data_IF_573336483929
#
_entry.id   IF_573336483929
#
_cell.length_a   1.000
_cell.length_b   1.000
_cell.length_c   1.000
_cell.angle_alpha   90.00
_cell.angle_beta   90.00
_cell.angle_gamma   90.00
#
_symmetry.space_group_name_H-M   'P 1'
#
loop_
_entity.id
_entity.type
_entity.pdbx_description
1 polymer ?
#
# COMPACT_ATOMS: atom_id res chain seq x y z
N UNK A 1 7.75 6.34 -10.39
CA UNK A 1 8.25 4.76 -10.43
C UNK A 1 8.56 3.76 -9.00
N UNK A 2 9.95 4.56 -9.62
CA UNK A 2 10.61 4.22 -7.60
C UNK A 2 9.94 4.35 -6.79
N UNK A 3 9.87 4.99 -6.33
CA UNK A 3 8.73 5.19 -4.83
C UNK A 3 7.57 4.54 -4.69
N UNK A 4 6.62 5.07 -5.65
CA UNK A 4 5.47 3.89 -5.30
C UNK A 4 5.63 2.66 -5.77
N UNK A 5 7.07 1.90 -6.67
CA UNK A 5 6.83 0.63 -6.90
C UNK A 5 8.04 -0.08 -5.45
N UNK A 6 7.82 1.01 -4.39
CA UNK A 6 8.71 0.48 -3.35
C UNK A 6 9.90 -0.23 -3.85
N UNK A 7 10.58 0.40 -5.32
CA UNK A 7 11.92 -0.12 -5.17
C UNK A 7 13.38 0.45 -3.94
N UNK A 8 14.45 -0.27 -3.62
CA UNK A 8 15.19 -0.07 -2.93
C UNK A 8 15.91 1.29 -3.17
N UNK A 9 15.32 1.91 -2.63
CA UNK A 9 16.17 3.41 -2.56
C UNK A 9 17.83 3.44 -1.87
N UNK A 10 18.44 2.86 -2.22
CA UNK A 10 19.77 2.98 -2.76
C UNK A 10 20.77 3.24 -3.61
N UNK A 11 22.22 3.71 -3.82
CA UNK A 11 23.03 3.93 -4.99
C UNK A 11 21.91 4.99 -5.78
N UNK A 12 21.70 4.43 -7.10
CA UNK A 12 20.67 5.22 -7.72
C UNK A 12 20.02 5.68 -7.74
N UNK A 13 19.07 4.80 -7.59
CA UNK A 13 17.51 4.86 -6.87
C UNK A 13 17.46 6.35 -6.24
N UNK A 14 17.93 5.95 -4.88
CA UNK A 14 18.18 7.26 -4.15
C UNK A 14 18.76 8.69 -4.62
N UNK A 15 19.66 8.79 -5.77
CA UNK A 15 20.39 9.87 -6.13
C UNK A 15 19.03 9.94 -7.31
N UNK A 16 18.52 9.42 -8.24
CA UNK A 16 17.34 9.88 -8.68
C UNK A 16 16.22 10.71 -7.87
N UNK A 17 15.75 9.98 -7.15
CA UNK A 17 14.65 10.60 -6.21
C UNK A 17 14.78 12.03 -5.61
N UNK A 18 16.46 12.10 -4.87
CA UNK A 18 16.86 13.47 -4.12
C UNK A 18 16.65 14.01 -5.15
N UNK A 19 17.12 14.30 -6.52
CA UNK A 19 17.08 14.99 -7.70
C UNK A 19 15.92 15.17 -8.12
N UNK A 20 14.87 14.13 -8.76
CA UNK A 20 13.73 14.06 -8.67
C UNK A 20 12.37 15.09 -8.10
N UNK A 21 12.88 14.71 -6.63
CA UNK A 21 12.15 15.87 -6.13
C UNK A 21 12.29 16.94 -6.21
N UNK A 22 13.53 17.55 -6.01
CA UNK A 22 13.30 19.25 -6.45
C UNK A 22 13.19 19.78 -7.60
N UNK A 23 13.33 18.73 -8.52
CA UNK A 23 12.70 19.32 -10.30
C UNK A 23 11.09 19.10 -10.77
N UNK A 24 10.51 18.66 -9.19
CA UNK A 24 9.37 17.68 -9.92
C UNK A 24 8.62 19.51 -10.18
N UNK A 25 8.43 20.07 -9.65
CA UNK A 25 7.66 21.58 -10.45
C UNK A 25 8.44 21.79 -11.27
N UNK A 26 9.75 21.68 -12.11
CA UNK A 26 9.11 21.76 -13.26
C UNK A 26 9.26 21.58 -14.59
N UNK A 27 8.20 20.75 -14.60
CA UNK A 27 6.90 20.21 -15.51
C UNK A 27 5.89 21.03 -15.00
N UNK A 28 5.33 21.26 -16.18
CA UNK A 28 3.70 22.32 -15.85
C UNK A 28 2.81 21.07 -15.21
N UNK A 29 2.93 19.95 -16.02
CA UNK A 29 1.68 19.06 -15.37
C UNK A 29 1.70 18.60 -14.68
N UNK A 30 3.10 18.75 -13.35
CA UNK A 30 3.03 18.44 -12.13
C UNK A 30 3.11 19.58 -11.44
N UNK A 31 3.65 20.81 -11.76
CA UNK A 31 3.34 21.78 -11.09
C UNK A 31 2.03 21.98 -10.98
N UNK A 32 1.24 22.12 -12.25
CA UNK A 32 -0.39 22.28 -12.00
C UNK A 32 -1.31 21.27 -11.17
N UNK A 33 -0.20 19.86 -11.32
CA UNK A 33 -1.17 19.01 -10.54
C UNK A 33 -1.11 19.26 -8.81
N UNK A 34 0.48 19.37 -8.19
CA UNK A 34 0.83 19.89 -7.32
C UNK A 34 -0.03 21.12 -6.51
N UNK A 35 -0.15 22.52 -7.01
CA UNK A 35 -1.02 23.46 -6.73
C UNK A 35 -2.27 23.20 -6.52
N UNK A 36 -3.17 21.99 -7.39
CA UNK A 36 -4.15 21.54 -7.89
C UNK A 36 -4.90 20.62 -6.25
N UNK A 37 -3.95 20.40 -5.97
CA UNK A 37 -4.01 19.06 -4.63
C UNK A 37 -2.99 19.92 -3.17
N UNK A 38 -3.11 21.45 -3.73
CA UNK A 38 -2.24 21.46 -2.25
C UNK A 38 -0.98 20.98 -1.87
N UNK A 39 -0.42 20.74 -2.79
CA UNK A 39 0.89 19.46 -2.05
C UNK A 39 2.27 20.04 -1.97
N UNK A 40 2.44 21.26 -3.04
CA UNK A 40 3.81 22.05 -2.75
C UNK A 40 4.29 22.10 -1.93
N UNK A 41 4.01 22.42 -0.41
CA UNK A 41 4.69 22.92 1.08
C UNK A 41 4.82 21.00 1.23
N UNK A 42 6.14 21.04 1.69
CA UNK A 42 6.56 20.14 2.21
C UNK A 42 6.19 18.59 1.05
N UNK A 43 6.97 19.13 -0.07
CA UNK A 43 6.66 17.93 -0.96
C UNK A 43 8.14 17.18 -0.82
N UNK A 44 8.00 15.96 -0.70
CA UNK A 44 8.50 14.90 0.01
C UNK A 44 8.40 13.97 -0.77
N UNK A 45 9.24 12.41 -0.66
CA UNK A 45 8.59 10.93 -0.86
C UNK A 45 7.72 10.75 -0.57
N UNK A 46 7.09 10.84 0.67
CA UNK A 46 5.75 10.21 1.23
C UNK A 46 4.73 10.77 0.47
N UNK A 47 4.47 12.30 -0.09
CA UNK A 47 3.98 12.83 -0.90
C UNK A 47 3.44 12.41 -2.19
N UNK A 48 4.76 11.70 -2.62
CA UNK A 48 4.51 10.80 -4.16
C UNK A 48 3.81 9.87 -4.22
N UNK A 49 4.35 9.02 -2.69
CA UNK A 49 3.71 7.81 -2.38
C UNK A 49 2.38 7.73 -1.89
N UNK A 50 1.41 8.41 -1.26
CA UNK A 50 0.31 8.47 -0.56
C UNK A 50 -0.80 9.36 -1.52
N UNK A 51 0.10 10.31 -2.38
CA UNK A 51 -0.92 11.52 -2.67
C UNK A 51 -0.65 11.78 -4.30
N UNK A 52 0.44 11.27 -5.00
CA UNK A 52 0.40 11.66 -6.30
C UNK A 52 0.38 10.32 -6.80
N UNK A 53 1.35 9.57 -6.85
CA UNK A 53 1.20 7.83 -7.34
C UNK A 53 -0.67 7.27 -7.66
N UNK A 54 -1.01 7.04 -6.04
CA UNK A 54 -2.20 6.74 -5.96
C UNK A 54 -3.31 7.23 -7.29
N UNK A 55 -2.96 8.88 -7.11
CA UNK A 55 -3.94 9.57 -8.29
C UNK A 55 -3.34 9.14 -9.37
N UNK A 56 -2.44 9.36 -10.09
CA UNK A 56 -1.75 8.81 -11.29
C UNK A 56 -1.89 7.10 -11.62
N UNK A 57 -2.22 6.22 -10.62
CA UNK A 57 -2.23 4.80 -11.34
C UNK A 57 -3.76 4.55 -11.16
N UNK A 58 -4.79 5.45 -10.57
CA UNK A 58 -6.30 5.25 -10.58
C UNK A 58 -6.89 5.05 -11.72
N UNK A 59 -6.63 5.95 -12.89
CA UNK A 59 -6.72 5.75 -14.19
C UNK A 59 -6.26 4.46 -14.99
N UNK A 60 -5.60 3.61 -14.94
CA UNK A 60 -4.83 2.29 -15.23
C UNK A 60 -5.75 0.70 -13.90
N UNK A 61 -5.95 1.60 -13.10
CA UNK A 61 -6.97 0.46 -12.47
C UNK A 61 -8.15 0.28 -12.53
N UNK A 62 -8.82 1.67 -12.89
CA UNK A 62 -10.35 1.30 -12.98
C UNK A 62 -11.11 2.12 -14.59
N UNK A 63 -9.84 2.34 -15.28
CA UNK A 63 -9.85 2.54 -16.50
C UNK A 63 -8.83 2.42 -17.70
N UNK A 64 -8.08 3.25 -17.97
CA UNK A 64 -7.45 3.54 -19.29
C UNK A 64 -5.97 3.99 -18.38
N UNK A 65 -4.51 3.74 -18.39
CA UNK A 65 -3.36 4.31 -17.92
C UNK A 65 -2.94 5.27 -19.05
N UNK A 66 -3.52 5.19 -20.20
CA UNK A 66 -3.36 6.13 -21.40
C UNK A 66 -3.88 7.73 -20.91
N UNK A 67 -4.96 7.89 -20.22
CA UNK A 67 -5.25 9.14 -19.33
C UNK A 67 -4.37 9.72 -18.57
N UNK A 68 -3.25 8.87 -17.83
CA UNK A 68 -2.24 9.38 -17.08
C UNK A 68 -0.95 9.68 -17.78
N UNK A 69 -1.47 9.10 -19.08
CA UNK A 69 0.61 9.18 -20.22
C UNK A 69 -0.16 10.55 -20.37
N UNK A 70 -1.25 10.93 -21.38
CA UNK A 70 -1.30 12.00 -21.62
C UNK A 70 -1.24 13.19 -20.94
N UNK A 71 -1.66 12.99 -19.54
CA UNK A 71 -1.52 13.94 -18.50
C UNK A 71 0.15 14.24 -18.74
N UNK A 72 1.11 13.11 -18.53
CA UNK A 72 2.59 13.42 -17.95
C UNK A 72 3.11 13.77 -19.64
N UNK A 73 2.38 13.74 -20.75
CA UNK A 73 3.20 14.72 -21.68
C UNK A 73 2.52 15.82 -22.38
N UNK A 74 1.43 16.41 -21.68
CA UNK A 74 0.43 17.59 -22.53
C UNK A 74 1.50 18.68 -21.75
N UNK A 75 1.69 19.94 -22.67
CA UNK A 75 2.24 20.95 -22.40
C UNK A 75 0.93 22.14 -22.52
N UNK A 76 0.03 21.40 -22.80
CA UNK A 76 -1.36 22.64 -22.78
C UNK A 76 -2.00 22.55 -21.31
N UNK A 77 -2.21 23.77 -20.81
CA UNK A 77 -2.63 24.08 -19.51
C UNK A 77 -4.15 23.78 -19.48
N UNK A 78 -4.72 23.49 -20.88
CA UNK A 78 -6.25 23.41 -20.59
C UNK A 78 -6.82 21.89 -20.49
N UNK A 79 -6.01 20.96 -21.41
CA UNK A 79 -5.50 19.74 -21.14
C UNK A 79 -5.06 19.44 -20.08
N UNK A 80 -4.17 19.65 -19.46
CA UNK A 80 -3.96 19.76 -17.89
C UNK A 80 -4.51 19.19 -16.88
N UNK A 81 -5.15 20.29 -17.10
CA UNK A 81 -6.73 20.44 -16.13
C UNK A 81 -7.74 19.76 -16.13
N UNK A 82 -8.04 19.18 -17.52
CA UNK A 82 -9.50 18.39 -17.60
C UNK A 82 -8.80 16.73 -17.28
N UNK A 83 -7.20 16.71 -17.55
CA UNK A 83 -7.02 14.89 -17.19
C UNK A 83 -6.56 15.62 -15.85
N UNK A 84 -6.07 15.77 -14.75
CA UNK A 84 -6.32 16.13 -13.15
C UNK A 84 -7.68 15.96 -12.82
N UNK A 85 -8.71 16.75 -13.34
CA UNK A 85 -9.97 16.25 -13.09
C UNK A 85 -10.55 14.99 -13.09
N UNK A 86 -10.43 14.43 -14.56
CA UNK A 86 -10.32 13.13 -14.40
C UNK A 86 -9.80 11.85 -13.73
N UNK A 87 -8.69 12.42 -13.69
CA UNK A 87 -7.70 11.12 -12.62
C UNK A 87 -8.13 11.47 -11.28
N UNK A 88 -8.89 12.57 -10.51
CA UNK A 88 -9.30 12.61 -9.21
C UNK A 88 -10.71 12.01 -8.98
N UNK A 89 -11.67 12.02 -10.13
CA UNK A 89 -13.13 11.29 -10.34
C UNK A 89 -12.35 9.90 -10.30
N UNK A 90 -11.21 9.48 -11.09
CA UNK A 90 -11.03 7.75 -10.54
C UNK A 90 -10.49 7.49 -9.71
N UNK A 91 -9.30 7.92 -9.10
CA UNK A 91 -9.29 8.11 -7.82
C UNK A 91 -10.99 7.98 -6.68
N UNK A 92 -11.46 9.13 -6.56
CA UNK A 92 -12.42 8.78 -5.66
C UNK A 92 -13.58 7.63 -6.20
N UNK A 93 -13.73 7.37 -7.36
CA UNK A 93 -14.05 6.18 -7.81
C UNK A 93 -13.71 4.66 -6.86
N UNK A 94 -11.79 4.22 -7.57
CA UNK A 94 -11.49 3.58 -7.03
C UNK A 94 -11.00 3.59 -5.40
N UNK A 95 -11.71 4.63 -4.21
CA UNK A 95 -11.47 4.51 -2.77
C UNK A 95 -13.03 4.09 -2.78
N UNK A 96 -14.09 4.22 -3.47
CA UNK A 96 -15.16 4.05 -2.89
C UNK A 96 -15.91 2.52 -3.28
N UNK A 97 -15.05 1.67 -4.18
CA UNK A 97 -14.78 0.23 -4.86
C UNK A 97 -14.00 -0.29 -3.91
N UNK A 98 -12.95 0.16 -3.34
CA UNK A 98 -11.86 -0.07 -2.34
C UNK A 98 -12.68 -0.55 -0.75
N UNK A 99 -13.50 0.75 -0.07
CA UNK A 99 -14.16 0.68 0.73
C UNK A 99 -15.03 -0.92 0.84
N UNK A 100 -16.34 -0.17 -0.19
CA UNK A 100 -17.26 -1.41 -0.39
C UNK A 100 -16.41 -3.34 -0.60
N UNK A 101 -15.44 -3.11 -1.77
CA UNK A 101 -15.39 -4.81 -1.51
C UNK A 101 -14.26 -4.89 -0.09
N UNK A 102 -13.72 -3.94 0.33
CA UNK A 102 -13.11 -4.57 2.10
C UNK A 102 -13.88 -5.02 2.93
N UNK A 103 -15.12 -4.04 3.11
CA UNK A 103 -16.08 -4.11 4.04
C UNK A 103 -16.97 -5.84 3.95
N UNK A 104 -17.18 -5.98 2.64
CA UNK A 104 -17.70 -7.61 2.12
C UNK A 104 -16.68 -8.08 2.18
N UNK A 105 -15.33 -8.54 2.25
CA UNK A 105 -14.15 -9.20 2.30
C UNK A 105 -14.09 -9.83 3.97
N UNK A 106 -14.39 -8.36 4.57
CA UNK A 106 -13.86 -8.52 6.44
C UNK A 106 -14.98 -9.19 6.70
N UNK A 107 -16.54 -9.27 6.26
CA UNK A 107 -17.36 -9.91 6.92
C UNK A 107 -17.65 -10.98 6.47
N UNK A 108 -17.11 -11.32 5.57
CA UNK A 108 -17.21 -13.25 5.03
C UNK A 108 -16.06 -13.87 5.90
N UNK A 109 -15.00 -13.03 5.95
CA UNK A 109 -13.88 -13.70 7.13
C UNK A 109 -14.25 -13.98 8.32
N UNK A 110 -15.30 -12.73 8.90
CA UNK A 110 -16.21 -12.68 10.40
C UNK A 110 -16.66 -13.67 10.90
N UNK A 111 -17.74 -14.17 9.42
CA UNK A 111 -18.63 -15.01 9.51
C UNK A 111 -18.09 -16.30 9.01
N UNK A 112 -16.70 -16.69 8.99
CA UNK A 112 -16.14 -17.74 8.63
C UNK A 112 -15.84 -18.48 9.59
N UNK A 113 -16.69 -19.88 9.88
CA UNK A 113 -15.87 -20.88 11.05
C UNK A 113 -14.60 -21.52 10.93
N UNK A 114 -13.75 -21.01 9.81
CA UNK A 114 -12.52 -21.72 9.31
C UNK A 114 -11.88 -21.06 9.85
N UNK A 115 -10.85 -21.71 10.94
CA UNK A 115 -9.37 -20.88 11.93
C UNK A 115 -8.35 -21.81 10.46
N UNK A 116 -8.06 -21.07 9.32
CA UNK A 116 -7.46 -21.01 8.37
C UNK A 116 -6.33 -20.58 8.54
N UNK A 117 -5.36 -20.76 8.50
CA UNK A 117 -3.76 -19.86 8.37
C UNK A 117 -3.77 -19.26 6.93
N UNK A 118 -4.29 -19.16 6.48
CA UNK A 118 -4.55 -18.06 5.08
C UNK A 118 -5.84 -17.58 4.99
N UNK A 119 -5.82 -16.67 4.50
CA UNK A 119 -7.33 -15.85 3.67
C UNK A 119 -7.89 -15.30 2.50
N UNK A 120 -9.02 -16.19 1.93
CA UNK A 120 -9.62 -16.27 1.12
C UNK A 120 -11.08 -15.85 0.89
N UNK A 121 -10.81 -14.82 0.13
CA UNK A 121 -11.98 -13.78 -0.07
C UNK A 121 -12.43 -13.51 -1.51
N UNK A 122 -13.98 -14.00 -1.77
CA UNK A 122 -14.47 -13.80 -3.01
C UNK A 122 -15.94 -13.02 -3.40
N UNK A 123 -15.83 -12.51 -4.46
CA UNK A 123 -17.11 -11.71 -4.89
C UNK A 123 -17.19 -12.12 -6.02
N UNK A 124 -18.34 -11.49 -6.70
CA UNK A 124 -19.14 -11.87 -8.43
C UNK A 124 -18.93 -9.90 -8.15
N UNK A 125 -18.29 -9.79 -10.11
CA UNK A 125 -18.10 -8.16 -9.63
C UNK A 125 -17.51 -7.22 -9.11
N UNK A 126 -16.58 -7.67 -8.23
CA UNK A 126 -14.77 -7.12 -7.75
C UNK A 126 -14.14 -6.43 -8.67
N UNK A 127 -13.84 -5.16 -8.83
CA UNK A 127 -13.23 -4.48 -9.76
C UNK A 127 -11.86 -5.18 -9.68
N UNK A 128 -11.25 -5.97 -10.94
CA UNK A 128 -10.22 -6.89 -10.99
C UNK A 128 -8.96 -5.74 -10.95
N UNK A 129 -9.08 -4.21 -11.02
CA UNK A 129 -8.10 -3.53 -10.60
C UNK A 129 -7.40 -3.19 -9.76
N UNK A 130 -8.85 -3.59 -8.42
CA UNK A 130 -9.02 -3.40 -7.09
C UNK A 130 -8.66 -4.33 -6.06
N UNK A 131 -8.40 -5.21 -6.82
CA UNK A 131 -8.37 -7.35 -5.97
C UNK A 131 -7.36 -6.74 -5.61
N UNK A 132 -5.92 -6.47 -5.81
CA UNK A 132 -4.82 -6.76 -5.39
C UNK A 132 -4.28 -5.75 -4.24
N UNK A 133 -5.38 -4.63 -4.29
CA UNK A 133 -5.47 -3.65 -3.07
C UNK A 133 -5.77 -4.33 -2.08
N UNK A 134 -7.36 -4.93 -2.39
CA UNK A 134 -7.98 -5.72 -0.95
C UNK A 134 -7.28 -6.66 -0.49
N UNK A 135 -6.61 -7.85 -1.04
CA UNK A 135 -5.40 -8.50 -0.78
C UNK A 135 -4.68 -7.76 0.16
N UNK A 136 -3.67 -7.07 -0.22
CA UNK A 136 -2.71 -6.33 0.52
C UNK A 136 -3.42 -5.57 1.75
N UNK A 137 -4.26 -4.88 1.99
CA UNK A 137 -5.10 -4.64 3.19
C UNK A 137 -5.56 -5.79 3.90
N UNK A 138 -6.46 -6.77 3.56
CA UNK A 138 -6.54 -8.14 4.26
C UNK A 138 -5.44 -8.63 4.97
N UNK A 139 -3.57 -8.80 3.95
CA UNK A 139 -2.89 -9.53 4.47
C UNK A 139 -2.07 -8.46 5.62
N UNK A 140 -2.62 -6.96 5.73
CA UNK A 140 -2.21 -6.11 7.05
C UNK A 140 -2.77 -5.88 7.91
N UNK A 141 -4.32 -6.73 7.62
CA UNK A 141 -5.33 -6.85 8.94
C UNK A 141 -5.04 -8.65 9.53
N UNK A 142 -5.01 -9.30 8.70
CA UNK A 142 -4.77 -10.51 8.88
C UNK A 142 -3.17 -11.31 9.08
N UNK A 143 -2.71 -10.40 8.93
CA UNK A 143 -1.34 -11.46 8.74
C UNK A 143 -1.12 -12.66 7.69
N UNK A 144 -0.08 -13.19 7.62
CA UNK A 144 -0.15 -14.70 6.87
C UNK A 144 -0.02 -14.63 5.05
N UNK A 145 -0.98 -15.30 4.52
CA UNK A 145 -1.66 -15.27 2.86
C UNK A 145 -3.05 -14.95 2.85
N UNK A 146 -3.20 -13.81 2.45
CA UNK A 146 -4.25 -13.77 1.14
C UNK A 146 -4.93 -13.25 0.36
N UNK A 147 -5.75 -13.42 -0.27
CA UNK A 147 -6.04 -13.80 -1.63
C UNK A 147 -7.46 -13.32 -1.42
N UNK A 148 -7.58 -12.42 -2.77
CA UNK A 148 -8.82 -11.81 -3.07
C UNK A 148 -9.24 -11.99 -4.55
N UNK A 149 -10.12 -12.57 -5.01
CA UNK A 149 -11.03 -13.09 -6.08
C UNK A 149 -12.29 -12.75 -6.08
N UNK A 150 -12.14 -12.26 -8.08
CA UNK A 150 -13.50 -11.37 -8.24
C UNK A 150 -13.75 -12.67 -9.61
N UNK A 151 -15.16 -13.26 -10.04
CA UNK A 151 -15.43 -14.45 -10.23
C UNK A 151 -16.29 -13.29 -11.51
N UNK A 152 -16.68 -13.50 -13.16
CA UNK A 152 -16.18 -12.97 -14.36
C UNK A 152 -16.74 -14.36 -15.12
N UNK A 153 -18.16 -14.94 -15.25
CA UNK A 153 -18.49 -16.00 -16.27
C UNK A 153 -18.03 -17.27 -15.35
N UNK A 154 -17.23 -17.65 -15.78
CA UNK A 154 -16.94 -19.28 -15.42
C UNK A 154 -14.66 -18.83 -15.47
N UNK A 155 -14.22 -17.83 -15.03
CA UNK A 155 -13.23 -17.25 -14.70
C UNK A 155 -13.33 -16.43 -13.46
N UNK A 156 -12.28 -17.39 -12.52
CA UNK A 156 -11.91 -16.28 -11.55
C UNK A 156 -10.55 -15.64 -11.81
N UNK A 157 -10.61 -14.24 -11.90
CA UNK A 157 -9.43 -14.01 -11.27
C UNK A 157 -8.90 -13.35 -9.52
N UNK A 158 -7.71 -13.75 -9.80
CA UNK A 158 -7.49 -13.50 -8.03
C UNK A 158 -6.04 -12.27 -8.05
N UNK A 159 -5.65 -11.88 -6.99
CA UNK A 159 -4.63 -11.56 -6.50
C UNK A 159 -4.18 -11.94 -5.11
N UNK A 160 -2.78 -12.57 -4.90
CA UNK A 160 -2.33 -13.02 -3.67
C UNK A 160 -1.44 -12.59 -3.22
N UNK A 161 -1.44 -11.86 -1.88
CA UNK A 161 -0.34 -11.19 -1.28
C UNK A 161 -0.20 -11.71 0.20
N UNK A 162 1.41 -12.32 0.67
CA UNK A 162 1.65 -12.74 1.32
C UNK A 162 2.76 -12.29 2.44
N UNK A 163 3.16 -12.36 3.84
CA UNK A 163 4.17 -11.89 4.40
C UNK A 163 5.45 -12.57 4.33
N UNK A 164 6.63 -12.59 4.40
CA UNK A 164 7.70 -12.95 3.86
C UNK A 164 8.22 -14.30 4.12
N UNK A 165 7.86 -14.60 5.05
CA UNK A 165 7.50 -16.28 5.66
C UNK A 165 7.19 -17.20 4.45
N UNK A 166 6.81 -16.84 3.58
CA UNK A 166 5.69 -17.75 2.55
C UNK A 166 6.03 -17.16 1.32
N UNK A 167 6.84 -17.91 0.34
CA UNK A 167 7.19 -17.48 -0.62
C UNK A 167 6.17 -18.03 -1.96
N UNK A 168 5.49 -17.46 -2.32
CA UNK A 168 4.39 -17.53 -3.59
C UNK A 168 4.84 -17.95 -4.41
N UNK A 169 6.00 -18.09 -5.35
CA UNK A 169 6.99 -19.00 -6.28
C UNK A 169 6.97 -20.59 -6.30
N UNK A 170 6.40 -21.05 -5.40
CA UNK A 170 6.73 -22.33 -5.01
C UNK A 170 5.21 -22.68 -5.24
N UNK A 171 4.10 -21.82 -4.18
CA UNK A 171 2.80 -21.72 -4.73
C UNK A 171 2.32 -21.92 -6.43
N UNK A 172 2.76 -21.06 -7.14
CA UNK A 172 2.75 -20.74 -8.29
C UNK A 172 3.40 -21.90 -9.25
N UNK A 173 4.47 -22.31 -9.08
CA UNK A 173 4.92 -22.94 -9.19
C UNK A 173 4.32 -24.60 -9.52
N UNK A 174 3.52 -25.13 -8.50
CA UNK A 174 2.69 -26.33 -8.11
C UNK A 174 1.58 -26.18 -9.18
N UNK A 175 0.94 -24.85 -9.09
CA UNK A 175 -0.79 -24.76 -9.89
C UNK A 175 -0.43 -24.77 -10.87
N UNK A 176 0.87 -23.97 -11.77
CA UNK A 176 1.28 -24.69 -12.98
C UNK A 176 1.61 -25.74 -13.42
N UNK A 177 2.31 -26.65 -12.80
CA UNK A 177 2.37 -28.18 -12.71
C UNK A 177 1.09 -28.74 -12.67
N UNK A 178 0.39 -28.29 -12.16
CA UNK A 178 -0.89 -29.20 -11.96
C UNK A 178 -1.95 -28.42 -13.40
N UNK A 179 -1.82 -27.62 -13.92
CA UNK A 179 -2.64 -27.13 -14.72
C UNK A 179 -3.93 -26.04 -14.35
N UNK A 180 -3.55 -26.19 -12.75
CA UNK A 180 -4.81 -25.28 -11.91
C UNK A 180 -5.18 -24.02 -13.15
N UNK A 181 -4.12 -23.33 -13.33
CA UNK A 181 -4.10 -21.62 -13.38
C UNK A 181 -4.23 -21.65 -15.19
N UNK A 182 -4.94 -20.87 -15.36
CA UNK A 182 -4.98 -20.35 -17.35
C UNK A 182 -3.92 -19.86 -16.87
N UNK A 183 -4.01 -18.47 -16.15
CA UNK A 183 -2.53 -17.70 -16.44
C UNK A 183 -1.98 -17.46 -14.60
N UNK A 184 -0.98 -16.76 -14.48
CA UNK A 184 -0.57 -16.69 -13.52
C UNK A 184 0.62 -16.22 -13.50
N UNK A 185 1.34 -15.39 -12.35
CA UNK A 185 2.92 -14.87 -12.31
C UNK A 185 3.09 -13.94 -10.96
N UNK A 186 4.19 -13.61 -10.45
CA UNK A 186 4.30 -12.71 -9.55
C UNK A 186 6.05 -12.68 -9.01
N UNK A 187 5.96 -12.68 -7.94
CA UNK A 187 7.06 -12.57 -6.88
C UNK A 187 6.99 -13.42 -5.29
N UNK A 188 7.51 -13.45 -4.85
CA UNK A 188 8.01 -14.02 -3.46
C UNK A 188 6.72 -13.46 -2.65
N UNK A 189 6.13 -12.86 -2.79
CA UNK A 189 4.97 -11.59 -1.61
C UNK A 189 4.01 -11.00 -2.36
N UNK A 190 3.94 -11.44 -3.98
CA UNK A 190 2.63 -10.69 -4.40
C UNK A 190 2.43 -11.67 -5.73
N UNK A 191 1.45 -11.93 -6.03
CA UNK A 191 1.15 -12.76 -7.19
C UNK A 191 -0.11 -12.61 -7.72
N UNK A 192 -0.56 -12.19 -9.05
CA UNK A 192 -1.85 -12.58 -9.96
C UNK A 192 -2.22 -13.60 -10.12
N UNK A 193 -3.59 -13.90 -10.61
CA UNK A 193 -3.71 -15.17 -11.68
C UNK A 193 -4.77 -15.09 -11.84
N UNK A 194 -5.24 -16.22 -13.06
CA UNK A 194 -6.73 -16.95 -13.41
C UNK A 194 -6.83 -18.08 -13.36
N UNK A 195 -8.14 -18.64 -12.94
CA UNK A 195 -8.43 -19.85 -13.12
C UNK A 195 -9.65 -20.54 -13.62
N UNK A 196 -10.18 -21.54 -14.02
CA UNK A 196 -11.67 -21.20 -14.07
C UNK A 196 -12.50 -22.02 -12.62
N UNK A 197 -13.78 -21.41 -12.32
CA UNK A 197 -14.42 -21.69 -11.28
C UNK A 197 -14.46 -22.77 -10.45
N UNK A 198 -14.35 -23.88 -11.55
CA UNK A 198 -14.33 -25.29 -11.18
C UNK A 198 -13.10 -25.83 -10.24
N UNK A 199 -11.68 -25.11 -10.78
CA UNK A 199 -10.58 -25.42 -9.93
C UNK A 199 -10.57 -24.60 -8.83
N UNK A 200 -11.20 -24.00 -8.64
CA UNK A 200 -10.92 -22.88 -7.05
C UNK A 200 -10.95 -24.01 -5.85
N UNK A 201 -11.85 -25.40 -5.96
CA UNK A 201 -11.45 -25.91 -4.89
C UNK A 201 -10.09 -26.82 -4.82
N UNK A 202 -9.33 -26.50 -5.86
CA UNK A 202 -8.14 -27.24 -6.35
C UNK A 202 -6.76 -26.18 -6.04
N UNK A 203 -7.17 -25.16 -6.35
CA UNK A 203 -6.54 -24.17 -5.92
C UNK A 203 -6.55 -24.30 -4.19
N UNK A 204 -7.52 -23.53 -3.30
CA UNK A 204 -7.77 -23.97 -1.90
C UNK A 204 -6.89 -25.34 -1.25
N UNK A 205 -6.78 -26.11 -1.89
CA UNK A 205 -6.10 -27.34 -1.36
C UNK A 205 -4.72 -27.26 -1.60
N UNK A 206 -4.38 -26.96 -2.95
CA UNK A 206 -2.85 -26.41 -2.91
C UNK A 206 -2.21 -25.45 -2.17
N UNK A 207 -2.80 -23.96 -2.05
CA UNK A 207 -2.50 -23.48 -1.01
C UNK A 207 -2.71 -23.54 0.35
N UNK A 208 -3.36 -24.65 0.84
CA UNK A 208 -3.48 -25.09 2.32
C UNK A 208 -2.28 -25.85 2.32
N UNK A 209 -1.69 -26.51 1.74
CA UNK A 209 -0.52 -27.50 1.50
C UNK A 209 0.77 -26.60 1.97
N UNK A 210 0.84 -25.47 1.55
CA UNK A 210 1.84 -24.76 0.96
C UNK A 210 1.85 -23.70 2.44
N UNK A 211 1.21 -23.53 3.69
CA UNK A 211 1.28 -22.60 4.41
C UNK A 211 1.65 -23.63 5.48
N UNK A 212 2.75 -23.05 6.52
CA UNK A 212 2.96 -23.73 7.68
C UNK A 212 2.14 -23.31 8.56
N UNK A 213 1.84 -24.45 9.80
CA UNK A 213 1.01 -23.91 10.97
C UNK A 213 0.69 -22.81 11.75
N UNK A 214 -0.78 -22.22 11.91
CA UNK A 214 -0.70 -21.35 12.69
C UNK A 214 0.86 -20.72 13.85
N UNK A 215 0.90 -21.61 14.44
CA UNK A 215 1.86 -21.67 15.44
C UNK A 215 2.92 -20.83 15.16
N UNK A 216 3.57 -20.89 13.63
CA UNK A 216 4.64 -20.05 13.21
C UNK A 216 4.57 -19.51 12.93
N UNK A 217 3.09 -18.44 12.92
CA UNK A 217 2.74 -17.51 12.71
C UNK A 217 2.84 -15.91 13.68
N UNK A 218 2.52 -16.79 15.15
CA UNK A 218 2.24 -16.38 16.32
C UNK A 218 3.35 -15.70 16.90
N UNK A 219 5.01 -16.32 16.75
CA UNK A 219 5.96 -15.45 17.62
C UNK A 219 6.38 -15.24 16.25
N UNK A 220 6.13 -13.75 15.34
CA UNK A 220 6.40 -12.94 14.90
C UNK A 220 5.90 -11.89 15.63
N UNK A 221 6.24 -11.71 16.88
CA UNK A 221 6.33 -10.01 17.34
C UNK A 221 6.54 -9.41 16.47
N UNK A 222 6.08 -9.03 15.22
CA UNK A 222 7.00 -7.30 14.73
C UNK A 222 8.09 -7.01 15.69
N UNK A 223 9.05 -7.33 16.32
CA UNK A 223 9.86 -6.04 16.53
C UNK A 223 9.94 -4.86 16.03
N UNK A 224 9.44 -3.64 16.55
CA UNK A 224 9.61 -2.19 16.90
C UNK A 224 11.37 -2.02 16.49
N UNK A 225 12.60 -2.04 15.42
CA UNK A 225 13.78 -1.14 15.23
C UNK A 225 13.82 -0.14 15.89
N UNK A 226 14.25 0.08 17.02
CA UNK A 226 14.26 2.15 17.66
C UNK A 226 15.70 2.17 16.75
N UNK A 227 15.79 3.55 16.29
CA UNK A 227 16.87 4.10 16.21
C UNK A 227 17.73 5.03 17.22
N UNK A 228 17.10 5.36 18.27
CA UNK A 228 17.33 6.59 19.45
C UNK A 228 15.98 6.75 20.74
N UNK A 229 17.01 6.88 21.19
CA UNK A 229 15.82 7.61 22.56
C UNK A 229 16.43 9.00 23.15
N UNK A 230 15.62 9.73 22.82
CA UNK A 230 15.50 11.23 23.16
C UNK A 230 14.71 12.00 24.58
N UNK A 231 15.12 12.87 25.36
CA UNK A 231 14.18 13.40 26.37
C UNK A 231 13.21 14.29 25.48
N UNK A 232 11.61 14.68 25.79
CA UNK A 232 10.93 15.25 25.48
C UNK A 232 11.27 16.83 24.71
N UNK A 233 11.99 16.89 25.55
CA UNK A 233 13.12 18.72 25.16
C UNK A 233 13.64 18.65 24.35
N UNK A 234 14.36 17.47 23.86
CA UNK A 234 14.82 17.03 22.68
C UNK A 234 14.32 16.75 21.49
N UNK A 235 13.04 17.06 21.50
CA UNK A 235 12.10 16.75 20.02
C UNK A 235 11.94 18.62 19.68
N UNK A 236 12.79 19.18 18.96
CA UNK A 236 12.71 20.30 18.52
C UNK A 236 12.97 20.78 16.99
N UNK A 237 13.02 21.48 16.58
CA UNK A 237 12.83 21.61 15.19
C UNK A 237 13.88 21.67 14.20
N UNK A 238 15.40 21.73 14.89
CA UNK A 238 16.53 21.52 14.30
C UNK A 238 16.82 20.22 14.63
N UNK A 239 16.23 19.14 15.05
CA UNK A 239 16.02 17.65 15.00
C UNK A 239 15.46 16.94 13.94
N UNK A 240 14.09 17.59 13.84
CA UNK A 240 12.89 17.53 12.92
C UNK A 240 13.41 18.02 11.15
N UNK A 241 14.21 19.00 11.36
CA UNK A 241 15.40 19.46 10.02
C UNK A 241 16.33 18.50 9.83
N UNK A 242 17.19 18.55 10.74
CA UNK A 242 18.48 17.20 10.51
C UNK A 242 17.86 15.92 9.62
N UNK A 243 17.07 15.25 10.72
CA UNK A 243 16.32 13.86 10.05
C UNK A 243 15.64 14.35 8.42
N UNK A 244 15.09 15.11 8.40
CA UNK A 244 14.53 15.45 6.93
C UNK A 244 16.05 15.81 6.19
N UNK A 245 17.12 16.11 5.80
CA UNK A 245 18.29 16.14 5.52
C UNK A 245 18.53 14.56 4.85
N UNK A 246 18.62 13.68 6.14
CA UNK A 246 18.68 12.16 5.74
C UNK A 246 17.97 12.06 4.57
N UNK A 247 16.34 12.28 4.72
CA UNK A 247 15.68 11.75 3.08
C UNK A 247 16.61 11.77 1.94
N UNK A 248 15.81 11.35 1.04
CA UNK A 248 14.52 10.81 0.89
C UNK A 248 14.16 9.55 1.40
N UNK A 249 13.36 9.02 2.24
CA UNK A 249 13.38 7.41 3.41
C UNK A 249 12.80 6.84 2.17
N UNK A 250 12.28 5.72 2.41
CA UNK A 250 11.78 4.22 1.30
C UNK A 250 12.76 3.02 1.75
N UNK A 251 12.04 2.50 1.05
CA UNK A 251 12.64 0.42 1.11
C UNK A 251 14.16 1.03 1.12
N UNK A 252 14.38 0.30 1.98
CA UNK A 252 16.20 -0.14 2.49
C UNK A 252 16.46 1.22 3.00
N UNK A 253 15.98 2.20 3.37
CA UNK A 253 16.19 3.57 4.03
C UNK A 253 15.06 3.94 4.36
N UNK A 254 14.72 3.01 5.84
CA UNK A 254 13.51 3.69 6.53
C UNK A 254 13.74 4.76 7.00
N UNK A 255 12.76 5.51 7.17
CA UNK A 255 12.59 6.99 8.17
C UNK A 255 13.00 6.37 9.86
N UNK A 256 13.86 7.08 10.50
CA UNK A 256 14.24 6.63 11.78
C UNK A 256 13.08 7.03 12.73
N UNK A 257 13.19 5.82 13.75
CA UNK A 257 12.55 5.89 14.58
C UNK A 257 13.04 6.51 16.27
N UNK A 258 12.32 7.00 16.56
CA UNK A 258 13.05 7.59 17.89
C UNK A 258 11.87 7.76 19.10
N UNK A 259 12.12 7.05 20.08
CA UNK A 259 11.57 6.88 21.01
C UNK A 259 12.11 8.55 22.05
N UNK A 260 10.59 8.33 22.84
CA UNK A 260 10.42 9.13 23.95
C UNK A 260 10.14 8.38 25.24
N UNK A 261 10.91 8.28 26.21
CA UNK A 261 10.21 6.74 27.10
C UNK A 261 9.04 7.57 28.21
N UNK A 262 8.71 6.51 28.94
CA UNK A 262 7.75 7.05 30.56
C UNK A 262 7.05 8.66 29.86
N UNK A 263 6.12 8.61 28.86
CA UNK A 263 4.92 10.15 28.70
C UNK A 263 4.04 9.74 29.27
N UNK A 264 3.73 10.62 29.89
CA UNK A 264 2.14 10.64 30.12
C UNK A 264 1.15 11.48 28.87
N UNK A 265 0.05 10.85 28.82
CA UNK A 265 -0.58 11.89 27.91
C UNK A 265 -1.78 12.78 29.24
N UNK A 266 -1.67 13.80 28.62
CA UNK A 266 -2.69 14.69 29.71
C UNK A 266 -3.27 14.82 28.64
N UNK A 267 -3.79 14.71 27.48
CA UNK A 267 -4.86 14.98 26.60
C UNK A 267 -5.38 14.57 25.57
N UNK A 268 -6.41 13.87 25.19
CA UNK A 268 -6.79 13.28 23.70
C UNK A 268 -7.68 14.16 23.48
N UNK A 269 -7.70 13.64 21.58
CA UNK A 269 -9.17 14.07 21.14
C UNK A 269 -8.88 13.60 19.88
N UNK A 270 -10.17 13.00 19.22
CA UNK A 270 -10.36 12.58 18.24
C UNK A 270 -10.72 13.11 17.47
N UNK A 271 -9.75 13.04 15.93
CA UNK A 271 -9.86 14.26 14.82
C UNK A 271 -10.20 12.86 13.43
N UNK A 272 -10.79 13.39 12.48
CA UNK A 272 -11.40 12.16 11.54
C UNK A 272 -11.86 11.49 11.92
N UNK A 273 -11.67 10.55 10.85
CA UNK A 273 -12.16 8.79 11.09
C UNK A 273 -10.55 8.33 11.72
N UNK A 274 -10.47 7.82 13.15
CA UNK A 274 -9.88 7.23 13.82
C UNK A 274 -8.28 7.74 13.63
N UNK A 275 -8.18 8.92 14.07
CA UNK A 275 -6.98 9.74 14.11
C UNK A 275 -7.37 10.41 15.89
N UNK A 276 -6.23 10.12 16.31
CA UNK A 276 -6.21 10.91 17.70
C UNK A 276 -4.81 11.99 17.91
N UNK A 277 -5.40 12.68 18.49
CA UNK A 277 -4.55 13.74 18.53
C UNK A 277 -4.11 13.99 20.27
N UNK A 278 -2.63 13.61 20.76
CA UNK A 278 -2.33 13.41 22.28
C UNK A 278 -1.81 14.59 22.91
N UNK A 279 -1.93 15.30 23.82
CA UNK A 279 -1.18 16.18 24.26
C UNK A 279 -0.24 15.18 25.56
N UNK A 280 1.49 14.71 24.98
CA UNK A 280 2.65 14.17 25.94
C UNK A 280 2.76 15.31 26.77
N UNK A 281 3.40 14.55 28.07
CA UNK A 281 4.12 15.34 29.14
C UNK A 281 5.31 14.52 29.84
N UNK A 282 6.42 15.41 29.52
CA UNK A 282 7.54 14.63 30.49
C UNK A 282 8.46 15.16 30.82
N UNK A 283 8.25 14.95 32.53
CA UNK A 283 9.16 16.23 33.31
C UNK A 283 8.70 17.39 33.32
N UNK A 284 9.09 18.52 32.64
CA UNK A 284 8.66 19.90 32.72
C UNK A 284 8.55 20.16 31.10
N UNK A 285 8.70 18.94 30.09
CA UNK A 285 8.94 19.33 28.52
C UNK A 285 7.10 18.81 28.27
N UNK A 286 6.94 19.17 27.30
CA UNK A 286 5.31 19.13 26.56
C UNK A 286 5.57 18.55 24.75
N UNK A 287 4.58 17.70 24.36
CA UNK A 287 4.87 17.46 22.70
C UNK A 287 3.27 17.58 22.58
N UNK A 288 2.43 18.14 21.61
CA UNK A 288 1.47 18.14 20.96
C UNK A 288 1.45 17.48 19.87
#
# INVERSE_FOLDING_TARGET
ATVADVVPLIGLNRAYVKQGLKIFQNRLCLKMFGTHFNLLQNFNEETIAFQVAPRLNASGRIGSALLTYRFLVSTDAHEIANYISKMETANKERKALEKIILTTAVKQISNSESKRPFTIVQGKGWHKGVIGIIASRLKDLYAGLCVAITIDGNIAYGSIRSTEQIDLTKILHELKYRDVLISGGGHKQAAGFSLLVDKLNEFDKIVANHIPDQASFKDSRSLLEIDGMIDIEGVNTDLIDNLNLLGPYGSQVPQPIIVIPNCQILFTKEMGEGHLLCKLKRDKGTLD
#
